data_IF_023696379821
#
_entry.id   IF_023696379821
#
_cell.length_a   1.000
_cell.length_b   1.000
_cell.length_c   1.000
_cell.angle_alpha   90.00
_cell.angle_beta   90.00
_cell.angle_gamma   90.00
#
_symmetry.space_group_name_H-M   'P 1'
#
loop_
_entity.id
_entity.type
_entity.pdbx_description
1 polymer ?
#
# COMPACT_ATOMS: atom_id res chain seq x y z
N UNK A 1 5.91 -24.14 26.68
CA UNK A 1 5.60 -24.49 25.07
C UNK A 1 4.73 -23.62 24.17
N UNK A 2 4.90 -22.84 23.25
CA UNK A 2 4.04 -21.90 22.98
C UNK A 2 3.28 -22.79 21.98
N UNK A 3 1.74 -23.00 21.49
CA UNK A 3 1.41 -24.03 20.35
C UNK A 3 2.09 -23.41 18.59
N UNK A 4 2.41 -22.55 18.92
CA UNK A 4 3.15 -21.86 17.66
C UNK A 4 4.66 -21.68 17.77
N UNK A 5 5.21 -22.71 17.34
CA UNK A 5 6.49 -22.80 16.94
C UNK A 5 7.08 -22.03 15.81
N UNK A 6 7.67 -20.90 16.28
CA UNK A 6 8.41 -19.99 15.75
C UNK A 6 8.24 -20.22 13.69
N UNK A 7 7.65 -20.02 13.41
CA UNK A 7 7.08 -20.26 11.96
C UNK A 7 8.06 -19.04 10.99
N UNK A 8 8.82 -19.34 10.77
CA UNK A 8 9.96 -18.29 10.08
C UNK A 8 8.73 -18.18 8.83
N UNK A 9 8.85 -16.94 8.35
CA UNK A 9 8.01 -16.45 7.47
C UNK A 9 8.64 -15.65 6.62
N UNK A 10 10.29 -15.99 6.53
CA UNK A 10 11.05 -14.83 5.72
C UNK A 10 10.71 -15.89 4.20
N UNK A 11 10.75 -16.97 4.38
CA UNK A 11 10.75 -17.66 3.02
C UNK A 11 9.26 -17.61 2.10
N UNK A 12 8.55 -17.11 2.36
CA UNK A 12 7.05 -16.26 2.15
C UNK A 12 7.62 -16.35 0.65
N UNK A 13 6.70 -16.26 -0.64
CA UNK A 13 6.95 -15.40 -1.91
C UNK A 13 6.93 -13.91 -1.76
N UNK A 14 5.81 -13.60 -0.84
CA UNK A 14 5.35 -12.44 -0.76
C UNK A 14 6.54 -11.37 0.10
N UNK A 15 7.41 -12.09 1.07
CA UNK A 15 7.90 -11.49 1.95
C UNK A 15 9.68 -11.19 1.53
N UNK A 16 9.96 -12.54 0.50
CA UNK A 16 11.31 -12.44 -0.48
C UNK A 16 10.94 -11.30 -1.62
N UNK A 17 9.50 -11.28 -1.97
CA UNK A 17 9.36 -10.03 -3.12
C UNK A 17 10.04 -8.86 -2.61
N UNK A 18 8.91 -8.54 -1.49
CA UNK A 18 9.28 -6.91 -0.73
C UNK A 18 10.57 -6.73 -0.50
N UNK A 19 11.01 -7.62 0.10
CA UNK A 19 12.80 -7.61 0.56
C UNK A 19 13.73 -7.23 -0.88
N UNK A 20 13.28 -8.05 -1.50
CA UNK A 20 13.95 -7.48 -3.55
C UNK A 20 13.63 -5.99 -3.33
N UNK A 21 12.22 -5.93 -3.46
CA UNK A 21 11.91 -4.46 -4.01
C UNK A 21 12.13 -3.39 -3.23
N UNK A 22 12.70 -3.38 -1.79
CA UNK A 22 12.54 -2.42 -0.92
C UNK A 22 14.01 -1.65 -0.83
N UNK A 23 15.10 -1.99 -1.76
CA UNK A 23 16.21 -1.03 -2.14
C UNK A 23 15.94 0.32 -3.22
N UNK A 24 14.62 -0.58 -3.93
CA UNK A 24 14.10 0.78 -4.64
C UNK A 24 13.27 1.74 -4.18
N UNK A 25 12.62 1.17 -3.24
CA UNK A 25 11.55 1.99 -2.52
C UNK A 25 12.82 3.18 -2.16
N UNK A 26 13.54 3.16 -1.19
CA UNK A 26 14.61 3.61 -0.78
C UNK A 26 14.73 4.53 -1.63
N UNK A 27 15.74 4.09 -2.92
CA UNK A 27 15.95 5.35 -3.69
C UNK A 27 14.75 6.28 -4.26
N UNK A 28 13.80 6.15 -4.32
CA UNK A 28 12.73 7.07 -4.59
C UNK A 28 12.59 8.16 -3.12
N UNK A 29 12.52 7.07 -1.66
CA UNK A 29 12.81 8.76 -1.03
C UNK A 29 13.84 9.42 -1.13
N UNK A 30 15.31 8.77 -1.21
CA UNK A 30 16.13 9.55 -1.72
C UNK A 30 15.91 10.90 -2.80
N UNK A 31 15.60 10.57 -3.73
CA UNK A 31 14.92 11.12 -4.97
C UNK A 31 13.96 12.39 -3.95
N UNK A 32 12.76 12.06 -3.26
CA UNK A 32 12.01 13.08 -2.46
C UNK A 32 12.47 13.89 -1.79
N UNK A 33 13.31 13.31 -0.50
CA UNK A 33 13.51 13.89 1.25
C UNK A 33 15.09 14.19 1.00
N UNK A 34 16.21 14.04 0.32
CA UNK A 34 17.59 13.53 0.43
C UNK A 34 18.12 12.23 0.42
N UNK A 35 19.50 12.74 0.10
CA UNK A 35 20.40 11.26 0.35
C UNK A 35 20.82 11.10 1.70
N UNK A 36 20.65 12.08 2.36
CA UNK A 36 21.35 12.24 3.89
C UNK A 36 20.14 11.41 4.63
N UNK A 37 19.23 10.93 4.53
CA UNK A 37 18.01 10.33 5.25
C UNK A 37 18.46 9.09 5.98
N UNK A 38 17.99 9.11 7.39
CA UNK A 38 18.48 7.80 8.18
C UNK A 38 17.21 7.01 8.13
N UNK A 39 17.43 5.58 8.22
CA UNK A 39 16.30 4.96 7.63
C UNK A 39 16.48 3.90 9.00
N UNK A 40 15.49 3.45 9.95
CA UNK A 40 14.81 2.83 11.01
C UNK A 40 13.85 1.82 10.92
N UNK A 41 14.80 0.69 10.81
CA UNK A 41 13.97 -0.35 10.57
C UNK A 41 12.90 -0.80 12.43
N UNK A 42 11.89 -0.11 11.71
CA UNK A 42 10.84 0.10 12.85
C UNK A 42 10.27 -1.26 13.24
N UNK A 43 11.10 -1.58 15.26
CA UNK A 43 10.69 -2.96 15.27
C UNK A 43 9.17 -3.54 15.23
N UNK A 44 9.36 -4.89 14.96
CA UNK A 44 8.12 -5.61 14.43
C UNK A 44 6.82 -5.32 15.55
N UNK A 45 6.91 -4.59 16.90
CA UNK A 45 5.67 -4.36 17.71
C UNK A 45 4.64 -3.40 17.49
N UNK A 46 5.35 -2.04 17.12
CA UNK A 46 5.47 -1.00 16.31
C UNK A 46 4.31 -0.84 14.73
N UNK A 47 4.96 -1.62 14.49
CA UNK A 47 3.79 -2.38 12.78
C UNK A 47 2.90 -2.88 13.35
N UNK A 48 3.05 -3.86 14.11
CA UNK A 48 1.36 -4.51 14.28
C UNK A 48 0.29 -3.97 14.80
N UNK A 49 0.75 -3.04 15.66
CA UNK A 49 -0.59 -2.04 16.18
C UNK A 49 -0.41 -0.53 15.97
N UNK A 50 0.47 -0.49 15.25
CA UNK A 50 0.52 1.08 13.87
C UNK A 50 0.35 1.20 12.95
N UNK A 51 0.64 -0.17 12.33
CA UNK A 51 0.92 0.00 11.12
C UNK A 51 1.49 0.48 9.80
N UNK A 52 2.84 1.23 10.97
CA UNK A 52 4.13 1.56 10.29
C UNK A 52 5.29 0.87 9.83
N UNK A 53 5.50 0.51 8.76
CA UNK A 53 6.79 -0.23 7.94
C UNK A 53 7.98 0.53 8.14
N UNK A 54 7.98 1.85 8.54
CA UNK A 54 9.07 2.82 8.31
C UNK A 54 9.10 3.84 9.33
N UNK A 55 10.28 4.21 9.13
CA UNK A 55 10.67 6.02 10.31
C UNK A 55 12.06 6.13 9.22
N UNK A 56 11.83 7.80 9.02
CA UNK A 56 12.94 8.16 7.97
C UNK A 56 13.00 9.57 8.65
N UNK A 57 14.15 9.49 9.02
CA UNK A 57 15.16 11.16 10.22
C UNK A 57 15.26 11.83 8.92
N UNK A 58 14.96 12.88 8.93
CA UNK A 58 15.23 14.15 7.81
C UNK A 58 16.72 14.59 8.17
N UNK A 59 17.63 15.60 7.75
CA UNK A 59 18.85 16.16 8.56
C UNK A 59 18.85 17.21 9.21
N UNK A 60 17.00 17.69 9.26
CA UNK A 60 16.67 18.76 10.13
C UNK A 60 16.42 18.19 11.61
N UNK A 61 16.38 16.52 11.71
CA UNK A 61 16.00 15.57 12.66
C UNK A 61 14.33 15.54 12.77
N UNK A 62 13.63 16.25 12.04
CA UNK A 62 12.16 15.71 11.51
C UNK A 62 12.27 14.34 11.13
N UNK A 63 11.04 14.03 11.73
CA UNK A 63 10.49 12.05 11.53
C UNK A 63 9.49 12.31 10.61
N UNK A 64 9.57 11.36 9.80
CA UNK A 64 8.58 11.24 8.72
C UNK A 64 8.05 9.39 9.18
N UNK A 65 7.27 9.10 9.17
CA UNK A 65 6.81 7.94 9.14
C UNK A 65 5.74 7.08 8.36
N UNK A 66 6.50 6.12 7.50
CA UNK A 66 5.53 5.10 6.55
C UNK A 66 4.75 4.02 6.31
N UNK A 67 4.07 3.84 6.03
CA UNK A 67 3.38 2.20 5.76
C UNK A 67 3.83 2.24 4.14
N UNK A 68 4.06 0.72 3.79
CA UNK A 68 4.84 0.34 2.78
C UNK A 68 3.65 -0.53 1.67
N UNK A 69 3.56 -0.68 0.55
CA UNK A 69 2.74 -1.91 0.16
C UNK A 69 3.51 -1.97 -1.25
N UNK A 70 4.27 -3.18 -1.83
CA UNK A 70 4.50 -2.57 -3.16
C UNK A 70 3.39 -4.00 -3.59
N UNK A 71 3.18 -4.10 -5.14
CA UNK A 71 2.26 -4.98 -6.15
C UNK A 71 3.24 -5.42 -6.92
N UNK A 72 3.17 -6.80 -7.63
CA UNK A 72 3.71 -7.13 -8.72
C UNK A 72 3.25 -6.52 -10.27
N UNK A 73 3.63 -6.22 -11.26
CA UNK A 73 3.37 -5.80 -12.68
C UNK A 73 2.03 -6.43 -12.70
N UNK A 74 1.87 -7.67 -12.70
CA UNK A 74 0.44 -8.12 -13.58
C UNK A 74 -0.54 -7.24 -12.28
N UNK A 75 -0.44 -6.46 -11.22
CA UNK A 75 -2.00 -5.90 -10.92
C UNK A 75 -1.70 -4.61 -11.32
N UNK A 76 -1.03 -4.18 -12.12
CA UNK A 76 -0.80 -3.40 -13.02
C UNK A 76 -1.39 -3.44 -14.29
N UNK A 77 -0.87 -4.34 -14.71
CA UNK A 77 -1.53 -4.36 -16.54
C UNK A 77 -2.66 -5.51 -16.70
N UNK A 78 -2.78 -5.81 -15.63
CA UNK A 78 -4.00 -6.65 -16.23
C UNK A 78 -5.26 -6.50 -15.31
N UNK A 79 -6.33 -6.43 -16.77
CA UNK A 79 -7.64 -5.41 -16.59
C UNK A 79 -8.14 -6.62 -15.61
N UNK A 80 -8.12 -7.98 -15.47
CA UNK A 80 -8.78 -8.60 -14.80
C UNK A 80 -8.48 -9.00 -13.62
N UNK A 81 -7.79 -8.01 -12.93
CA UNK A 81 -7.53 -7.82 -11.70
C UNK A 81 -7.80 -6.47 -11.04
N UNK A 82 -8.45 -5.63 -11.97
CA UNK A 82 -8.75 -4.09 -11.38
C UNK A 82 -10.44 -4.14 -11.16
N UNK A 83 -10.93 -3.47 -10.25
CA UNK A 83 -12.05 -3.22 -10.38
C UNK A 83 -13.10 -2.20 -11.33
N UNK A 84 -11.72 -1.37 -11.79
CA UNK A 84 -12.66 -0.31 -12.87
C UNK A 84 -11.55 -0.67 -14.41
N UNK A 85 -11.35 -1.21 -14.88
CA UNK A 85 -10.53 -1.56 -15.49
C UNK A 85 -10.31 -0.21 -16.87
N UNK A 86 -9.34 0.35 -17.41
CA UNK A 86 -7.87 0.28 -17.21
C UNK A 86 -6.85 0.85 -16.12
N UNK A 87 -8.04 1.32 -14.79
CA UNK A 87 -7.53 1.98 -13.91
C UNK A 87 -6.89 1.26 -13.06
N UNK A 88 -5.46 1.23 -12.24
CA UNK A 88 -4.76 0.35 -11.17
C UNK A 88 -5.85 0.55 -10.05
N UNK A 89 -5.55 -0.59 -8.88
CA UNK A 89 -6.41 -0.45 -7.96
C UNK A 89 -4.93 -0.45 -6.34
N UNK A 90 -6.11 0.70 -5.48
CA UNK A 90 -4.92 0.59 -4.55
C UNK A 90 -5.82 0.17 -3.61
N UNK A 91 -4.70 -0.75 -2.77
CA UNK A 91 -5.46 -1.72 -1.88
C UNK A 91 -5.17 -1.75 -0.36
N UNK A 92 -6.25 -1.56 0.28
CA UNK A 92 -6.35 -1.59 2.02
C UNK A 92 -6.63 -2.62 2.73
N UNK A 93 -5.77 -3.41 3.56
CA UNK A 93 -6.43 -4.44 4.47
C UNK A 93 -7.90 -3.93 5.25
N UNK A 94 -9.01 -5.17 4.90
CA UNK A 94 -9.90 -4.79 5.98
C UNK A 94 -9.44 -5.63 7.42
N UNK A 95 -9.18 -7.03 6.80
CA UNK A 95 -9.25 -8.03 7.88
C UNK A 95 -8.42 -8.95 7.45
N UNK A 96 -7.69 -9.67 8.28
CA UNK A 96 -6.69 -10.64 8.85
C UNK A 96 -7.81 -11.95 9.28
N UNK A 97 -7.37 -12.64 8.78
CA UNK A 97 -7.74 -14.31 8.60
C UNK A 97 -9.43 -14.44 8.68
N UNK A 98 -10.07 -13.65 7.51
CA UNK A 98 -11.14 -13.66 7.25
C UNK A 98 -12.37 -14.72 7.47
N UNK A 99 -13.30 -15.08 8.00
CA UNK A 99 -14.04 -15.99 8.33
C UNK A 99 -13.04 -17.38 8.95
N UNK A 100 -12.14 -17.16 9.96
CA UNK A 100 -11.48 -17.89 10.71
C UNK A 100 -11.52 -17.75 12.41
N UNK A 101 -11.44 -18.70 13.05
CA UNK A 101 -11.39 -18.38 14.68
C UNK A 101 -10.05 -17.15 15.02
N UNK A 102 -9.09 -16.83 14.30
CA UNK A 102 -8.16 -15.57 14.31
C UNK A 102 -8.73 -14.68 13.67
N UNK A 103 -9.51 -13.84 12.84
CA UNK A 103 -10.09 -13.19 12.70
C UNK A 103 -9.81 -11.95 13.39
N UNK A 104 -8.91 -10.86 12.53
CA UNK A 104 -8.44 -9.41 13.55
C UNK A 104 -9.08 -8.05 12.22
N UNK A 105 -8.83 -7.20 13.32
CA UNK A 105 -9.19 -5.95 12.37
C UNK A 105 -7.63 -5.82 11.16
N UNK A 106 -7.63 -5.18 10.16
CA UNK A 106 -6.83 -5.26 9.19
C UNK A 106 -5.92 -3.83 9.19
N UNK A 107 -5.19 -3.23 8.70
CA UNK A 107 -4.47 -2.62 8.44
C UNK A 107 -5.35 -1.10 8.47
N UNK A 108 -6.58 -0.92 7.86
CA UNK A 108 -7.71 -0.10 7.68
C UNK A 108 -7.91 0.50 9.11
N UNK A 109 -7.74 0.00 10.29
CA UNK A 109 -8.34 0.62 11.25
C UNK A 109 -7.21 1.08 12.30
N UNK A 110 -5.97 0.68 11.43
CA UNK A 110 -5.13 0.86 12.70
C UNK A 110 -3.75 1.61 11.78
N UNK A 111 -3.90 2.58 10.74
CA UNK A 111 -2.70 3.35 10.15
C UNK A 111 -2.33 4.61 10.35
N UNK A 112 -1.40 4.61 11.33
CA UNK A 112 -0.87 5.58 11.89
C UNK A 112 0.22 6.53 11.64
N UNK A 113 0.62 5.76 10.40
CA UNK A 113 1.86 6.33 9.04
C UNK A 113 1.03 8.16 9.01
N UNK A 114 2.28 8.93 8.86
CA UNK A 114 1.98 10.20 8.06
C UNK A 114 1.72 10.06 6.72
N UNK A 115 2.74 9.00 6.19
CA UNK A 115 2.51 8.82 4.51
C UNK A 115 1.99 6.93 4.35
N UNK A 116 1.53 7.15 2.71
CA UNK A 116 1.92 5.65 2.64
C UNK A 116 2.08 5.47 0.77
N UNK A 117 3.36 4.83 1.08
CA UNK A 117 3.63 3.99 -0.47
C UNK A 117 3.24 3.11 -0.80
N UNK A 118 2.59 3.17 -2.21
CA UNK A 118 1.69 2.05 -2.78
C UNK A 118 2.62 1.96 -4.34
N UNK A 119 3.35 1.01 -4.40
CA UNK A 119 4.03 1.14 -5.59
C UNK A 119 4.09 -0.42 -6.50
N UNK A 120 3.75 -0.07 -7.31
CA UNK A 120 4.19 -1.29 -8.52
C UNK A 120 5.49 -1.71 -9.22
N UNK A 121 5.83 -2.99 -9.10
CA UNK A 121 7.21 -3.08 -9.56
C UNK A 121 7.07 -3.72 -11.13
N UNK A 122 8.28 -3.06 -12.12
CA UNK A 122 8.16 -3.45 -12.90
C UNK A 122 8.29 -4.90 -13.59
N UNK A 123 8.02 -4.95 -14.64
CA UNK A 123 7.69 -6.89 -15.11
C UNK A 123 9.01 -7.41 -14.94
N UNK A 124 10.35 -7.27 -14.61
CA UNK A 124 11.28 -7.52 -14.09
C UNK A 124 12.19 -7.82 -12.72
N UNK A 125 11.36 -7.05 -12.16
CA UNK A 125 11.27 -7.07 -10.15
C UNK A 125 12.70 -6.12 -10.38
N UNK A 126 13.10 -5.09 -11.23
CA UNK A 126 14.54 -5.09 -11.34
C UNK A 126 14.18 -3.23 -10.28
N UNK A 127 12.76 -2.90 -10.55
CA UNK A 127 12.99 -1.00 -9.92
C UNK A 127 10.59 -1.08 -10.04
N UNK A 128 11.10 0.10 -9.21
CA UNK A 128 9.05 0.56 -9.40
C UNK A 128 8.99 1.03 -10.25
N UNK A 129 8.06 0.51 -11.22
CA UNK A 129 7.48 1.27 -12.67
C UNK A 129 6.81 2.41 -12.11
N UNK A 130 5.39 2.21 -11.14
CA UNK A 130 4.53 3.11 -11.11
C UNK A 130 4.08 3.29 -9.43
N UNK A 131 4.14 4.21 -8.81
CA UNK A 131 3.46 4.68 -7.47
C UNK A 131 3.15 5.65 -6.91
N UNK A 132 2.28 5.69 -6.19
CA UNK A 132 1.82 7.28 -5.39
C UNK A 132 2.49 6.65 -3.80
N UNK A 133 2.52 8.10 -3.33
CA UNK A 133 3.10 8.48 -1.98
C UNK A 133 1.76 9.09 -1.51
N UNK A 134 0.89 9.00 -0.79
CA UNK A 134 -0.51 8.96 -0.24
C UNK A 134 -0.21 9.78 1.33
N UNK A 135 -0.32 11.20 1.46
CA UNK A 135 -0.85 11.62 2.70
C UNK A 135 -2.20 11.15 3.17
N UNK A 136 -1.62 10.14 4.46
CA UNK A 136 -1.97 9.66 5.47
C UNK A 136 -3.79 10.10 6.06
N UNK A 137 -3.56 11.64 6.72
CA UNK A 137 -4.93 12.31 7.04
C UNK A 137 -5.92 12.60 5.72
N UNK A 138 -5.20 13.27 4.90
CA UNK A 138 -6.16 13.67 3.41
C UNK A 138 -6.74 12.16 3.16
N UNK A 139 -5.93 11.11 2.71
CA UNK A 139 -6.86 9.87 2.57
C UNK A 139 -7.94 9.45 3.49
N UNK A 140 -7.36 9.92 5.09
CA UNK A 140 -8.40 9.47 5.74
C UNK A 140 -9.87 10.13 5.93
N UNK A 141 -9.65 11.83 5.17
CA UNK A 141 -10.72 12.20 5.23
C UNK A 141 -11.87 12.24 4.21
N UNK A 142 -11.08 11.55 3.08
CA UNK A 142 -12.10 10.72 1.75
C UNK A 142 -12.35 9.61 2.14
N UNK A 143 -12.07 8.78 3.16
CA UNK A 143 -12.73 7.98 3.72
C UNK A 143 -13.88 7.89 4.69
N UNK A 144 -13.19 9.06 5.58
CA UNK A 144 -14.14 9.22 6.67
C UNK A 144 -15.82 10.34 5.75
N UNK A 145 -15.79 10.91 5.05
CA UNK A 145 -16.79 11.76 4.40
C UNK A 145 -17.03 10.86 3.28
N UNK A 146 -16.93 9.92 2.99
CA UNK A 146 -17.56 9.17 1.67
C UNK A 146 -17.44 7.84 1.79
N UNK A 147 -17.24 7.65 2.85
CA UNK A 147 -17.25 5.86 3.33
C UNK A 147 -16.72 5.02 2.59
N UNK A 148 -15.72 3.94 2.43
CA UNK A 148 -14.99 3.01 1.73
C UNK A 148 -15.37 2.30 1.13
N UNK A 149 -16.98 1.79 1.19
CA UNK A 149 -17.82 1.04 0.48
C UNK A 149 -18.22 1.58 -0.58
N UNK A 150 -18.10 3.18 -0.96
CA UNK A 150 -18.44 3.64 -1.96
C UNK A 150 -17.63 4.28 -2.90
N UNK A 151 -16.29 3.85 -2.69
CA UNK A 151 -15.46 4.53 -3.47
C UNK A 151 -14.50 3.24 -3.90
N UNK A 152 -14.67 1.96 -3.18
CA UNK A 152 -13.69 0.58 -3.43
C UNK A 152 -14.60 -0.47 -3.16
N UNK A 153 -14.08 -2.01 -3.98
CA UNK A 153 -14.98 -2.87 -3.65
C UNK A 153 -14.34 -4.10 -2.61
N UNK A 154 -15.11 -4.08 -1.92
CA UNK A 154 -14.70 -5.36 -1.14
C UNK A 154 -14.02 -7.01 -1.37
N UNK A 155 -13.28 -7.21 -1.36
CA UNK A 155 -12.14 -8.46 -1.93
C UNK A 155 -11.98 -9.24 -1.04
N UNK A 156 -11.51 -10.41 -1.35
CA UNK A 156 -11.06 -11.83 -0.31
C UNK A 156 -9.85 -12.59 -1.01
N UNK A 157 -8.86 -11.97 -0.28
CA UNK A 157 -7.95 -13.26 -0.36
C UNK A 157 -8.18 -14.42 -0.14
N UNK A 158 -8.14 -15.77 -1.17
CA UNK A 158 -8.49 -16.79 -0.89
C UNK A 158 -7.42 -17.83 -0.94
N UNK A 159 -6.10 -17.10 -1.39
CA UNK A 159 -5.07 -17.83 -1.50
C UNK A 159 -4.01 -18.12 0.04
N UNK A 160 -3.73 -16.83 0.70
CA UNK A 160 -2.80 -16.87 1.81
C UNK A 160 -3.55 -16.34 3.05
N UNK A 161 -3.18 -16.14 4.50
CA UNK A 161 -3.87 -15.48 5.01
C UNK A 161 -5.58 -15.44 5.22
N UNK A 162 -5.99 -15.54 4.31
CA UNK A 162 -7.19 -15.22 4.08
C UNK A 162 -7.95 -14.06 4.44
N UNK A 163 -6.73 -12.84 3.91
CA UNK A 163 -7.60 -11.53 4.08
C UNK A 163 -8.37 -10.64 3.23
N UNK A 164 -9.17 -10.40 3.89
CA UNK A 164 -10.23 -9.12 2.76
C UNK A 164 -9.50 -7.92 2.90
N UNK A 165 -9.81 -7.41 1.82
CA UNK A 165 -9.55 -6.09 1.55
C UNK A 165 -10.10 -5.30 0.55
N UNK A 166 -10.32 -3.67 0.46
CA UNK A 166 -11.00 -3.17 -0.25
C UNK A 166 -9.78 -2.72 -1.03
N UNK A 167 -10.32 -2.92 -2.17
CA UNK A 167 -9.81 -2.65 -3.74
C UNK A 167 -10.42 -1.19 -4.41
N UNK A 168 -10.09 -0.01 -3.94
CA UNK A 168 -10.34 1.37 -4.68
C UNK A 168 -9.16 2.06 -5.89
N UNK A 169 -10.37 1.50 -6.97
CA UNK A 169 -9.61 2.81 -8.03
C UNK A 169 -8.78 3.75 -7.50
N UNK A 170 -8.07 3.93 -8.13
CA UNK A 170 -7.15 5.27 -8.13
C UNK A 170 -7.50 6.62 -8.17
N UNK A 171 -7.88 6.66 -9.20
CA UNK A 171 -8.98 8.27 -9.37
C UNK A 171 -9.54 8.79 -7.86
N UNK A 172 -9.99 7.90 -7.34
CA UNK A 172 -11.22 8.27 -6.13
C UNK A 172 -10.30 8.52 -4.78
N UNK A 173 -8.76 8.50 -4.73
CA UNK A 173 -7.84 8.50 -3.95
C UNK A 173 -6.51 9.68 -4.37
N UNK A 174 -6.55 10.13 -5.22
CA UNK A 174 -5.33 10.74 -6.05
C UNK A 174 -5.30 12.01 -5.52
N UNK A 175 -6.38 12.50 -4.63
CA UNK A 175 -6.81 14.37 -4.03
C UNK A 175 -5.46 13.89 -2.85
N UNK A 176 -5.35 12.73 -2.28
CA UNK A 176 -4.52 12.60 -0.96
C UNK A 176 -2.89 12.09 -1.57
N UNK A 177 -2.81 12.47 -2.64
CA UNK A 177 -1.39 11.96 -3.36
C UNK A 177 -0.64 13.48 -2.83
N UNK A 178 0.61 13.15 -2.14
CA UNK A 178 1.56 13.88 -2.01
C UNK A 178 2.73 13.92 -3.19
N UNK A 179 2.93 12.84 -3.59
CA UNK A 179 4.07 12.43 -4.65
C UNK A 179 3.39 11.00 -5.65
N UNK A 180 3.83 11.64 -7.09
CA UNK A 180 3.62 10.33 -7.79
C UNK A 180 4.12 10.73 -8.62
N UNK A 181 4.57 9.53 -9.89
CA UNK A 181 4.94 9.32 -11.14
C UNK A 181 3.74 8.71 -12.18
N UNK A 182 2.88 8.66 -11.48
CA UNK A 182 1.24 8.67 -12.41
C UNK A 182 1.52 10.05 -13.40
N UNK A 183 0.77 9.98 -14.51
CA UNK A 183 0.07 11.33 -15.23
C UNK A 183 -1.37 10.84 -14.81
N UNK A 184 -1.63 11.88 -13.63
CA UNK A 184 -3.19 11.75 -12.80
C UNK A 184 -3.98 12.24 -14.53
N UNK A 185 -3.40 13.34 -15.17
CA UNK A 185 -4.51 13.78 -16.01
C UNK A 185 -5.24 12.24 -16.72
N UNK A 186 -4.43 11.92 -17.16
CA UNK A 186 -4.29 10.59 -18.12
C UNK A 186 -5.30 9.57 -17.54
N UNK A 187 -5.06 9.52 -16.39
CA UNK A 187 -6.14 8.51 -15.60
C UNK A 187 -7.10 8.90 -15.32
N UNK A 188 -7.43 10.15 -15.17
CA UNK A 188 -8.52 10.88 -14.85
C UNK A 188 -9.78 10.94 -15.82
N UNK A 189 -9.07 11.39 -16.98
CA UNK A 189 -9.52 11.37 -18.27
C UNK A 189 -10.46 10.02 -18.24
N UNK A 190 -9.69 8.95 -18.52
CA UNK A 190 -9.99 7.61 -18.82
C UNK A 190 -11.43 7.38 -17.77
N UNK A 191 -11.22 7.31 -16.14
CA UNK A 191 -12.18 7.17 -15.24
C UNK A 191 -12.84 7.90 -15.69
N UNK A 192 -13.11 8.91 -16.03
CA UNK A 192 -14.59 9.80 -16.31
C UNK A 192 -15.42 9.24 -17.16
N UNK A 193 -14.56 8.75 -18.72
CA UNK A 193 -15.41 7.66 -19.20
C UNK A 193 -15.85 7.07 -19.21
N UNK A 194 -15.81 6.21 -18.59
CA UNK A 194 -16.18 4.76 -17.74
C UNK A 194 -17.21 4.92 -17.19
N UNK A 195 -17.41 6.04 -16.28
CA UNK A 195 -18.48 6.54 -15.23
C UNK A 195 -19.86 6.71 -16.38
N UNK A 196 -19.53 7.14 -17.11
CA UNK A 196 -20.86 7.97 -17.61
C UNK A 196 -21.25 7.14 -18.83
N UNK A 197 -20.64 5.76 -18.99
CA UNK A 197 -21.39 4.78 -19.81
C UNK A 197 -22.05 4.10 -19.13
#
# INVERSE_FOLDING_TARGET
MNKYGNRDFSELPTERFRRKMHPHVISIYKDIWGESIEYDQTPVQVDKDASIDRKITLPSGQIITLQEKIREYRFLVNPKLQVCPPIPDFTQEFKNGHGTVCESVGEFFKLYAQYYFYGWANKYQTDILRYVILNVPDYKHILESRGIESIGKLKFNKTHGRASFYAIPLPEILSAAQYTNFDISAINVTYKKDKVA
#
